data_IF_294737815534
#
_entry.id   IF_294737815534
#
_cell.length_a   1.000
_cell.length_b   1.000
_cell.length_c   1.000
_cell.angle_alpha   90.00
_cell.angle_beta   90.00
_cell.angle_gamma   90.00
#
_symmetry.space_group_name_H-M   'P 1'
#
loop_
_entity.id
_entity.type
_entity.pdbx_description
1 polymer ?
#
# COMPACT_ATOMS: atom_id res chain seq x y z
N UNK A 1 37.75 -18.12 -41.67
CA UNK A 1 36.84 -18.75 -40.75
C UNK A 1 35.33 -18.05 -40.33
N UNK A 2 34.29 -19.00 -41.00
CA UNK A 2 32.96 -18.53 -40.83
C UNK A 2 32.08 -18.32 -39.85
N UNK A 3 31.81 -16.74 -39.52
CA UNK A 3 30.72 -16.55 -38.31
C UNK A 3 29.80 -17.59 -38.05
N UNK A 4 29.51 -18.70 -37.32
CA UNK A 4 28.17 -18.80 -36.86
C UNK A 4 27.25 -18.02 -36.25
N UNK A 5 26.27 -18.20 -37.11
CA UNK A 5 24.52 -16.73 -36.83
C UNK A 5 24.44 -17.56 -35.38
N UNK A 6 24.04 -17.26 -34.68
CA UNK A 6 23.53 -17.90 -33.59
C UNK A 6 22.03 -17.98 -33.83
N UNK A 7 21.40 -19.02 -33.91
CA UNK A 7 20.00 -19.39 -34.03
C UNK A 7 19.08 -18.97 -33.60
N UNK A 8 17.82 -17.96 -33.17
CA UNK A 8 17.17 -17.53 -32.25
C UNK A 8 16.85 -18.56 -31.14
N UNK A 9 16.87 -18.24 -30.17
CA UNK A 9 16.49 -19.25 -29.13
C UNK A 9 14.99 -19.55 -29.08
N UNK A 10 14.22 -20.61 -29.15
CA UNK A 10 13.01 -20.92 -29.40
C UNK A 10 12.98 -20.72 -27.95
N UNK A 11 10.93 -20.27 -28.04
CA UNK A 11 9.91 -19.66 -27.31
C UNK A 11 9.37 -20.62 -26.12
N UNK A 12 10.14 -22.06 -26.67
CA UNK A 12 9.68 -23.17 -25.70
C UNK A 12 10.84 -23.72 -24.57
N UNK A 13 11.21 -22.96 -24.11
CA UNK A 13 12.22 -23.46 -22.91
C UNK A 13 11.25 -24.16 -21.94
N UNK A 14 11.19 -25.00 -21.56
CA UNK A 14 10.56 -26.05 -21.00
C UNK A 14 10.36 -25.99 -19.40
N UNK A 15 11.49 -24.73 -18.62
CA UNK A 15 11.73 -24.70 -17.51
C UNK A 15 10.85 -23.52 -17.50
N UNK A 16 9.88 -22.72 -18.23
CA UNK A 16 9.25 -22.02 -17.86
C UNK A 16 7.60 -22.56 -17.96
N UNK A 17 6.98 -22.29 -16.61
CA UNK A 17 5.54 -22.75 -16.00
C UNK A 17 4.56 -21.75 -17.40
N UNK A 18 3.68 -22.81 -17.78
CA UNK A 18 2.91 -22.87 -18.74
C UNK A 18 1.99 -21.53 -18.50
N UNK A 19 2.30 -20.54 -19.39
CA UNK A 19 1.52 -18.90 -19.74
C UNK A 19 0.15 -19.63 -19.59
N UNK A 20 -0.81 -19.40 -18.08
CA UNK A 20 -2.38 -19.07 -18.76
C UNK A 20 -2.46 -17.43 -18.87
N UNK A 21 -2.61 -16.73 -20.48
CA UNK A 21 -2.55 -15.87 -21.12
C UNK A 21 -3.90 -15.18 -20.55
N UNK A 22 -3.89 -14.11 -19.71
CA UNK A 22 -4.72 -13.35 -20.15
C UNK A 22 -4.19 -11.96 -20.70
N UNK A 23 -5.27 -11.68 -21.82
CA UNK A 23 -4.61 -10.77 -22.70
C UNK A 23 -4.88 -9.19 -22.06
N UNK A 24 -3.83 -8.25 -21.88
CA UNK A 24 -3.97 -6.97 -21.78
C UNK A 24 -2.91 -6.84 -23.01
N UNK A 25 -3.97 -5.95 -23.49
CA UNK A 25 -3.71 -5.01 -25.25
C UNK A 25 -2.69 -5.97 -25.63
N UNK A 26 -2.93 -6.71 -26.05
CA UNK A 26 -1.95 -7.37 -26.83
C UNK A 26 -0.57 -8.16 -25.95
N UNK A 27 -0.30 -7.87 -24.89
CA UNK A 27 0.42 -8.48 -24.07
C UNK A 27 0.33 -9.27 -23.28
N UNK A 28 0.39 -10.75 -23.36
CA UNK A 28 0.67 -12.24 -22.58
C UNK A 28 1.42 -11.58 -21.37
N UNK A 29 0.94 -11.23 -20.40
CA UNK A 29 0.95 -11.47 -18.81
C UNK A 29 0.38 -12.61 -17.87
N UNK A 30 1.27 -13.16 -17.27
CA UNK A 30 1.11 -14.22 -16.16
C UNK A 30 -0.01 -13.29 -14.75
N UNK A 31 -0.10 -14.09 -14.14
CA UNK A 31 -1.04 -13.61 -12.78
C UNK A 31 0.16 -12.95 -11.94
N UNK A 32 1.11 -13.78 -11.87
CA UNK A 32 2.06 -12.63 -10.87
C UNK A 32 2.86 -11.59 -11.17
N UNK A 33 2.91 -11.89 -12.53
CA UNK A 33 3.23 -10.07 -13.56
C UNK A 33 2.41 -9.29 -13.26
N UNK A 34 0.93 -9.34 -13.33
CA UNK A 34 -0.08 -8.88 -13.10
C UNK A 34 0.31 -8.31 -12.24
N UNK A 35 0.11 -9.31 -11.00
CA UNK A 35 -0.28 -8.95 -9.62
C UNK A 35 1.05 -8.13 -9.17
N UNK A 36 2.54 -8.34 -9.44
CA UNK A 36 3.50 -7.55 -9.58
C UNK A 36 3.08 -6.11 -10.17
N UNK A 37 2.81 -5.58 -11.12
CA UNK A 37 2.12 -4.48 -11.65
C UNK A 37 1.43 -3.41 -10.97
N UNK A 38 0.53 -4.01 -10.22
CA UNK A 38 -0.81 -3.67 -9.29
C UNK A 38 -0.25 -3.30 -8.40
N UNK A 39 0.88 -4.27 -7.66
CA UNK A 39 1.29 -4.02 -5.95
C UNK A 39 2.30 -2.90 -6.16
N UNK A 40 3.29 -2.62 -6.98
CA UNK A 40 3.82 -1.57 -7.80
C UNK A 40 3.03 -0.16 -7.82
N UNK A 41 2.27 -0.59 -8.91
CA UNK A 41 0.96 0.58 -8.83
C UNK A 41 0.04 1.17 -7.76
N UNK A 42 -0.16 0.50 -7.07
CA UNK A 42 -0.96 1.35 -5.79
C UNK A 42 -0.33 1.80 -4.48
N UNK A 43 1.39 1.00 -4.64
CA UNK A 43 2.18 1.61 -3.60
C UNK A 43 3.30 2.65 -4.37
N UNK A 44 3.52 3.97 -4.46
CA UNK A 44 4.06 4.66 -5.08
C UNK A 44 6.06 4.09 -5.26
N UNK A 45 6.32 3.13 -4.15
CA UNK A 45 7.39 1.82 -4.72
C UNK A 45 7.16 1.02 -3.88
N UNK A 46 7.64 0.09 -4.21
CA UNK A 46 7.83 -1.42 -3.37
C UNK A 46 9.42 -2.15 -3.19
N UNK A 47 9.90 -2.65 -2.36
CA UNK A 47 10.68 -3.06 -2.38
C UNK A 47 11.12 -4.24 -2.90
N UNK A 48 12.19 -5.12 -4.09
CA UNK A 48 12.06 -5.95 -4.71
C UNK A 48 12.07 -7.41 -3.72
N UNK A 49 12.88 -7.13 -2.46
CA UNK A 49 12.79 -8.12 -1.07
C UNK A 49 11.15 -8.41 -0.65
N UNK A 50 10.51 -7.69 -0.32
CA UNK A 50 9.12 -7.44 0.19
C UNK A 50 8.43 -8.08 -1.55
N UNK A 51 8.22 -7.63 -2.25
CA UNK A 51 7.64 -8.56 -3.24
C UNK A 51 8.20 -9.71 -3.22
N UNK A 52 9.43 -10.34 -3.06
CA UNK A 52 10.02 -11.57 -3.16
C UNK A 52 9.23 -12.64 -1.92
N UNK A 53 9.18 -12.40 -1.12
CA UNK A 53 8.44 -12.71 0.47
C UNK A 53 7.03 -12.88 -0.31
N UNK A 54 6.52 -11.56 -0.27
CA UNK A 54 5.12 -11.70 -0.07
C UNK A 54 4.39 -12.31 -1.48
N UNK A 55 4.82 -12.10 -2.76
CA UNK A 55 4.26 -12.39 -3.91
C UNK A 55 4.84 -13.72 -4.34
N UNK A 56 6.17 -13.91 -4.34
CA UNK A 56 6.76 -14.56 -4.97
C UNK A 56 6.83 -16.09 -3.94
N UNK A 57 6.76 -16.00 -2.59
CA UNK A 57 7.00 -16.51 -1.79
C UNK A 57 8.64 -17.26 -1.50
N UNK A 58 9.55 -16.69 -1.65
CA UNK A 58 11.08 -16.62 -1.88
C UNK A 58 11.50 -17.06 -3.13
N UNK A 59 10.99 -17.24 -4.17
CA UNK A 59 11.74 -17.70 -4.91
C UNK A 59 11.75 -16.58 -5.70
N UNK A 60 13.21 -16.66 -5.77
CA UNK A 60 14.33 -15.18 -6.18
C UNK A 60 13.98 -15.60 -7.71
N UNK A 61 14.64 -16.51 -8.54
CA UNK A 61 14.79 -16.59 -9.48
C UNK A 61 13.54 -16.51 -10.67
N UNK A 62 12.00 -17.02 -10.15
CA UNK A 62 10.96 -16.53 -10.97
C UNK A 62 10.62 -14.53 -10.78
N UNK A 63 11.27 -14.35 -9.73
CA UNK A 63 10.92 -12.82 -9.38
C UNK A 63 11.97 -11.77 -10.27
N UNK A 64 13.20 -12.80 -10.65
CA UNK A 64 14.40 -11.94 -11.51
C UNK A 64 13.92 -12.48 -13.11
N UNK A 65 13.05 -12.71 -13.44
CA UNK A 65 12.70 -13.50 -14.59
C UNK A 65 11.91 -12.23 -15.28
N UNK A 66 10.52 -12.23 -14.00
CA UNK A 66 9.16 -11.58 -13.91
C UNK A 66 10.01 -9.95 -13.96
N UNK A 67 10.97 -9.07 -12.99
CA UNK A 67 10.93 -7.76 -13.26
C UNK A 67 12.09 -7.74 -14.46
N UNK A 68 12.66 -8.58 -15.25
CA UNK A 68 13.59 -8.10 -16.60
C UNK A 68 12.34 -8.43 -17.69
N UNK A 69 11.37 -9.47 -17.55
CA UNK A 69 10.67 -9.42 -18.67
C UNK A 69 9.93 -7.95 -18.92
N UNK A 70 9.08 -7.56 -17.59
CA UNK A 70 8.58 -6.46 -17.28
C UNK A 70 9.37 -4.77 -17.60
N UNK A 71 10.57 -5.05 -17.19
CA UNK A 71 12.02 -4.07 -17.51
C UNK A 71 11.69 -4.28 -19.11
N UNK A 72 12.11 -5.06 -19.50
CA UNK A 72 12.19 -4.98 -21.38
C UNK A 72 11.34 -4.49 -21.79
N UNK A 73 9.74 -4.47 -21.34
CA UNK A 73 8.66 -4.62 -22.41
C UNK A 73 8.55 -3.11 -21.60
N UNK A 74 9.19 -2.26 -20.75
CA UNK A 74 8.97 -0.99 -20.17
C UNK A 74 7.77 -0.21 -19.51
N UNK A 75 7.36 -1.58 -18.80
CA UNK A 75 6.27 -1.37 -18.18
C UNK A 75 6.64 -1.06 -16.43
N UNK A 76 8.12 -1.35 -16.01
CA UNK A 76 8.70 -1.02 -14.71
C UNK A 76 10.09 -0.58 -14.87
N UNK A 77 10.35 0.24 -14.10
CA UNK A 77 12.04 0.51 -13.60
C UNK A 77 12.30 -0.11 -12.13
N UNK A 78 13.50 -0.41 -12.09
CA UNK A 78 14.05 -1.08 -10.77
C UNK A 78 15.24 -0.11 -10.55
N UNK A 79 15.55 0.72 -9.11
CA UNK A 79 16.42 1.10 -9.05
C UNK A 79 17.16 1.11 -7.77
N UNK A 80 18.10 1.03 -7.38
CA UNK A 80 19.15 0.96 -6.30
C UNK A 80 19.41 2.46 -5.65
N UNK A 81 18.81 2.37 -3.88
CA UNK A 81 18.51 2.89 -3.01
C UNK A 81 19.10 2.70 -1.86
N UNK A 82 20.14 3.68 -0.82
CA UNK A 82 20.32 3.52 -0.13
C UNK A 82 19.59 4.15 0.71
N UNK A 83 18.81 2.83 1.86
CA UNK A 83 18.00 3.24 3.28
C UNK A 83 18.95 2.90 4.38
N UNK A 84 18.32 2.99 5.27
CA UNK A 84 18.64 2.56 6.99
C UNK A 84 18.41 1.11 6.96
N UNK A 85 18.90 0.41 7.37
CA UNK A 85 18.86 -0.96 7.82
C UNK A 85 17.80 -1.24 8.89
N UNK A 86 16.74 -1.62 8.78
CA UNK A 86 16.19 -1.83 10.02
C UNK A 86 16.77 -3.29 11.04
N UNK A 87 16.66 -2.48 12.10
CA UNK A 87 17.18 -3.05 13.10
C UNK A 87 18.63 -2.45 13.52
N UNK A 88 19.39 -1.30 12.32
CA UNK A 88 20.29 -0.78 13.28
C UNK A 88 20.15 0.66 13.02
N UNK A 89 20.42 1.58 13.59
CA UNK A 89 20.37 3.04 13.25
C UNK A 89 21.62 3.53 12.64
N UNK A 90 22.30 3.08 12.50
CA UNK A 90 23.78 4.08 11.38
C UNK A 90 24.38 2.80 10.54
N UNK A 91 23.27 1.63 9.97
CA UNK A 91 23.80 1.05 9.36
C UNK A 91 22.75 1.09 7.79
N UNK A 92 23.71 1.97 6.67
CA UNK A 92 22.84 1.38 5.70
C UNK A 92 22.94 0.65 4.77
N UNK A 93 21.62 -0.09 4.40
CA UNK A 93 21.43 -0.88 2.95
C UNK A 93 20.80 -0.28 1.85
N UNK A 94 21.74 -0.98 0.93
CA UNK A 94 21.91 -0.68 -0.71
C UNK A 94 20.23 -2.19 -0.97
N UNK A 95 18.99 -1.07 -0.86
CA UNK A 95 18.59 -1.97 -1.68
C UNK A 95 17.57 -1.36 -3.05
N UNK A 96 16.83 -2.43 -3.80
CA UNK A 96 16.64 -2.41 -4.86
C UNK A 96 14.81 -2.10 -5.20
N UNK A 97 14.53 -1.38 -5.44
CA UNK A 97 12.93 -0.75 -5.44
C UNK A 97 12.35 -1.00 -6.70
N UNK A 98 11.06 -1.11 -6.60
CA UNK A 98 10.19 -1.58 -8.05
C UNK A 98 9.27 -0.21 -8.07
N UNK A 99 9.07 0.40 -9.24
CA UNK A 99 8.43 1.65 -9.81
C UNK A 99 7.65 1.19 -10.85
N UNK A 100 6.22 1.62 -11.20
CA UNK A 100 6.40 1.54 -12.54
C UNK A 100 6.40 2.65 -13.50
N UNK A 101 5.87 2.55 -14.95
CA UNK A 101 6.94 3.37 -15.58
C UNK A 101 5.16 4.28 -16.28
N UNK A 102 5.00 5.07 -16.96
CA UNK A 102 3.70 5.86 -17.31
C UNK A 102 3.47 4.67 -18.17
N UNK A 103 3.77 3.79 -18.55
CA UNK A 103 2.96 3.01 -19.74
C UNK A 103 2.66 1.57 -18.92
N UNK A 104 3.65 1.25 -17.79
CA UNK A 104 3.24 0.68 -17.04
C UNK A 104 1.55 0.93 -16.25
N UNK A 105 1.65 2.18 -16.00
CA UNK A 105 0.30 2.59 -15.19
C UNK A 105 -0.69 2.75 -16.27
N UNK A 106 -0.70 3.39 -17.75
CA UNK A 106 -1.64 3.35 -18.76
C UNK A 106 -1.93 1.67 -18.77
N UNK A 107 -1.25 0.82 -19.38
CA UNK A 107 -1.57 -0.59 -19.22
C UNK A 107 -2.84 -0.95 -18.10
N UNK A 108 -2.10 -0.88 -16.48
CA UNK A 108 -2.96 -1.21 -15.43
C UNK A 108 -4.60 -0.56 -15.41
N UNK A 109 -4.30 0.77 -15.97
CA UNK A 109 -5.64 1.24 -15.95
C UNK A 109 -6.33 0.99 -17.04
N UNK A 110 -6.09 0.43 -18.45
CA UNK A 110 -6.73 -0.06 -19.15
C UNK A 110 -7.36 -1.18 -19.31
N UNK A 111 -6.36 -2.33 -18.51
CA UNK A 111 -6.87 -3.61 -18.00
C UNK A 111 -8.46 -3.26 -16.73
N UNK A 112 -7.95 -2.46 -16.18
CA UNK A 112 -9.95 -2.50 -15.79
C UNK A 112 -10.10 -3.15 -14.22
N UNK A 113 -9.28 -4.08 -14.18
CA UNK A 113 -9.06 -4.92 -13.53
C UNK A 113 -8.69 -5.33 -11.49
N UNK A 114 -8.48 -3.59 -11.28
CA UNK A 114 -8.46 -2.87 -10.08
C UNK A 114 -9.80 -2.11 -9.40
N UNK A 115 -9.75 -2.17 -7.99
CA UNK A 115 -10.72 -1.33 -7.39
C UNK A 115 -11.51 -0.73 -7.92
N UNK A 116 -12.66 -0.09 -7.79
CA UNK A 116 -13.29 1.40 -8.31
C UNK A 116 -12.27 2.28 -7.63
N UNK A 117 -12.23 3.45 -8.83
CA UNK A 117 -11.84 4.46 -7.99
C UNK A 117 -10.11 4.41 -7.21
N UNK A 118 -9.50 3.29 -7.54
CA UNK A 118 -8.15 3.00 -7.67
C UNK A 118 -6.86 3.90 -8.25
N UNK A 119 -6.34 4.51 -7.15
CA UNK A 119 -5.43 5.65 -7.64
C UNK A 119 -4.09 4.35 -8.21
N UNK A 120 -3.48 4.88 -9.47
CA UNK A 120 -2.58 4.41 -9.90
C UNK A 120 -1.40 5.26 -10.25
N UNK A 121 0.07 5.05 -9.50
CA UNK A 121 1.00 6.02 -9.38
C UNK A 121 2.34 5.13 -10.38
N UNK A 122 2.80 6.25 -11.00
CA UNK A 122 4.24 6.04 -11.84
C UNK A 122 5.59 7.08 -11.77
N UNK A 123 6.52 6.41 -11.48
CA UNK A 123 8.07 6.79 -11.15
C UNK A 123 8.28 7.06 -9.87
N UNK A 124 9.54 7.22 -9.82
CA UNK A 124 10.35 7.34 -8.47
C UNK A 124 10.26 8.43 -7.33
N UNK A 125 8.99 8.21 -6.42
CA UNK A 125 9.15 9.44 -5.45
C UNK A 125 10.45 9.93 -4.80
N UNK A 126 10.50 10.95 -3.73
CA UNK A 126 11.89 11.81 -3.53
C UNK A 126 12.05 10.79 -2.52
N UNK A 127 13.64 10.90 -2.40
CA UNK A 127 14.43 9.74 -2.10
C UNK A 127 14.14 9.17 -0.52
N UNK A 128 13.97 10.95 0.20
CA UNK A 128 13.48 10.69 1.50
C UNK A 128 12.47 9.94 2.08
N UNK A 129 11.27 9.60 1.31
CA UNK A 129 10.07 8.97 1.58
C UNK A 129 9.74 7.70 1.02
N UNK A 130 11.40 7.13 0.50
CA UNK A 130 11.42 5.86 0.33
C UNK A 130 11.18 4.63 1.34
N UNK A 131 12.01 5.02 2.30
CA UNK A 131 12.05 4.02 3.98
C UNK A 131 10.66 3.98 4.19
N UNK A 132 9.85 5.31 4.23
CA UNK A 132 8.92 5.45 4.73
C UNK A 132 7.92 4.43 3.68
N UNK A 133 7.05 4.94 2.27
CA UNK A 133 6.54 4.43 1.62
C UNK A 133 6.91 2.68 1.67
N UNK A 134 8.01 2.22 1.57
CA UNK A 134 8.28 0.25 1.60
C UNK A 134 8.15 0.27 2.91
N UNK A 135 7.68 0.78 4.37
CA UNK A 135 7.38 0.14 5.25
C UNK A 135 5.77 0.20 5.28
N UNK A 136 5.15 1.53 4.71
CA UNK A 136 3.65 1.39 4.29
C UNK A 136 3.25 -0.45 3.83
N UNK A 137 4.18 -0.31 2.47
CA UNK A 137 3.43 -1.63 1.73
C UNK A 137 4.09 -2.81 3.10
N UNK A 138 4.94 -3.19 3.24
CA UNK A 138 4.97 -4.04 4.42
C UNK A 138 4.10 -3.96 5.26
N UNK A 139 3.93 -3.32 5.70
CA UNK A 139 2.24 -2.77 7.33
C UNK A 139 0.63 -3.65 6.43
N UNK A 140 0.85 -3.17 4.97
CA UNK A 140 -0.63 -3.25 4.07
C UNK A 140 -0.41 -4.50 4.04
N UNK A 141 0.74 -5.28 3.90
CA UNK A 141 0.79 -6.96 3.37
C UNK A 141 -0.09 -7.72 4.29
N UNK A 142 0.73 -7.26 5.66
CA UNK A 142 0.15 -8.37 7.18
C UNK A 142 -1.27 -7.97 7.30
N UNK A 143 -2.10 -6.47 6.82
CA UNK A 143 -3.26 -6.47 7.53
C UNK A 143 -3.86 -7.31 6.26
N UNK A 144 -3.56 -7.00 4.51
CA UNK A 144 -4.51 -7.73 3.27
C UNK A 144 -4.46 -8.86 3.53
N UNK A 145 -3.23 -9.60 4.34
CA UNK A 145 -3.36 -10.87 4.43
C UNK A 145 -4.61 -11.53 5.86
N UNK A 146 -4.74 -10.51 6.68
CA UNK A 146 -5.86 -10.47 7.84
C UNK A 146 -6.65 -10.58 7.50
N UNK A 147 -7.33 -9.55 6.50
CA UNK A 147 -8.42 -9.21 5.89
C UNK A 147 -8.77 -10.19 5.30
N UNK A 148 -7.83 -10.97 4.06
CA UNK A 148 -8.04 -11.77 3.01
C UNK A 148 -8.47 -13.27 4.07
N UNK A 149 -7.77 -13.31 5.44
CA UNK A 149 -8.60 -14.86 6.07
C UNK A 149 -9.46 -14.45 6.50
N UNK A 150 -10.11 -13.25 6.26
CA UNK A 150 -11.76 -13.24 7.26
C UNK A 150 -12.37 -13.27 5.74
N UNK A 151 -12.09 -13.42 4.67
CA UNK A 151 -13.29 -13.39 3.54
C UNK A 151 -12.90 -11.72 3.18
N UNK A 152 -12.59 -10.83 3.68
CA UNK A 152 -12.22 -9.82 2.71
C UNK A 152 -11.43 -9.63 1.27
N UNK A 153 -12.19 -8.92 0.48
CA UNK A 153 -12.30 -8.72 -1.15
C UNK A 153 -12.29 -7.37 -1.58
N UNK A 154 -11.57 -7.21 -2.91
CA UNK A 154 -11.93 -6.49 -3.53
C UNK A 154 -10.52 -5.01 -2.98
N UNK A 155 -9.94 -5.64 -2.20
CA UNK A 155 -9.15 -4.61 -0.96
C UNK A 155 -9.04 -3.46 -2.12
N UNK A 156 -8.83 -1.86 -1.89
CA UNK A 156 -8.39 -0.47 -2.51
C UNK A 156 -7.90 0.14 -1.36
N UNK A 157 -6.79 0.48 -1.98
CA UNK A 157 -5.72 1.31 -1.32
C UNK A 157 -5.65 2.53 -1.73
N UNK A 158 -5.64 3.45 -0.56
CA UNK A 158 -5.45 4.99 -0.69
C UNK A 158 -4.27 5.66 0.37
N UNK A 159 -3.47 6.10 0.07
CA UNK A 159 -2.32 6.76 0.70
C UNK A 159 -2.84 7.92 1.34
N UNK A 160 -2.30 8.45 2.26
CA UNK A 160 -2.33 9.72 2.84
C UNK A 160 -2.68 10.92 2.36
N UNK A 161 -1.67 11.20 1.52
CA UNK A 161 -2.05 12.39 0.54
C UNK A 161 -2.97 12.47 -0.34
N UNK A 162 -3.63 11.31 -0.98
CA UNK A 162 -5.34 11.74 -1.48
C UNK A 162 -6.45 11.94 -0.32
N UNK A 163 -5.79 11.15 1.20
CA UNK A 163 -7.00 11.65 2.25
C UNK A 163 -7.04 12.87 2.11
N UNK A 164 -5.79 13.23 2.12
CA UNK A 164 -5.10 14.86 2.75
C UNK A 164 -6.26 15.60 1.66
N UNK A 165 -5.87 15.33 0.50
CA UNK A 165 -6.10 16.34 -0.45
C UNK A 165 -7.77 16.20 -0.85
N UNK A 166 -8.65 15.49 -0.32
CA UNK A 166 -10.11 15.59 -0.08
C UNK A 166 -10.17 16.30 0.99
N UNK A 167 -9.81 15.33 2.14
CA UNK A 167 -10.65 15.86 3.41
C UNK A 167 -10.04 17.86 3.35
N UNK A 168 -9.19 18.28 2.74
CA UNK A 168 -8.82 19.45 2.42
C UNK A 168 -9.92 20.25 1.35
N UNK A 169 -9.69 19.92 0.47
CA UNK A 169 -11.18 20.04 -0.91
C UNK A 169 -12.34 20.34 0.22
N UNK A 170 -13.02 19.46 0.51
CA UNK A 170 -14.00 19.42 1.80
C UNK A 170 -14.19 20.55 2.71
N UNK A 171 -13.18 20.52 3.52
CA UNK A 171 -12.71 22.13 4.34
C UNK A 171 -13.15 23.06 3.90
N UNK A 172 -12.64 23.21 2.58
CA UNK A 172 -12.12 24.66 2.02
C UNK A 172 -14.20 24.26 1.27
N UNK A 173 -14.55 23.69 0.73
CA UNK A 173 -16.16 23.83 0.37
C UNK A 173 -17.33 24.47 1.53
N UNK A 174 -16.93 23.22 2.63
CA UNK A 174 -17.78 23.53 4.12
C UNK A 174 -17.50 25.31 4.29
N UNK A 175 -16.20 25.64 4.27
CA UNK A 175 -15.48 26.81 4.59
C UNK A 175 -15.95 27.84 4.04
N UNK A 176 -16.14 27.69 2.07
CA UNK A 176 -16.83 28.35 1.71
C UNK A 176 -19.03 28.57 1.27
N UNK A 177 -19.08 27.67 1.45
CA UNK A 177 -20.75 27.50 1.55
C UNK A 177 -20.88 28.09 3.08
N UNK A 178 -20.75 28.26 4.11
CA UNK A 178 -20.75 28.85 5.60
C UNK A 178 -19.22 29.45 6.50
N UNK A 179 -19.23 30.59 5.88
CA UNK A 179 -18.21 31.12 6.31
C UNK A 179 -18.09 32.15 8.06
N UNK A 180 -19.22 31.40 8.71
CA UNK A 180 -19.41 31.68 10.38
C UNK A 180 -19.41 31.06 10.60
N UNK A 181 -19.41 29.34 10.57
CA UNK A 181 -19.20 28.30 11.09
C UNK A 181 -17.68 28.23 11.41
N UNK A 182 -17.38 28.15 12.91
CA UNK A 182 -16.48 27.51 13.27
C UNK A 182 -15.24 26.65 12.53
N UNK A 183 -13.88 26.73 12.54
CA UNK A 183 -13.08 25.58 11.86
C UNK A 183 -12.58 24.64 12.77
N UNK A 184 -13.05 24.48 14.07
CA UNK A 184 -13.05 23.43 14.73
C UNK A 184 -14.43 22.26 14.19
N UNK A 185 -15.99 23.26 13.99
CA UNK A 185 -16.73 22.32 13.97
C UNK A 185 -16.86 21.39 12.28
N UNK A 186 -16.33 22.59 11.36
CA UNK A 186 -15.94 21.92 9.92
C UNK A 186 -15.15 21.01 9.85
N UNK A 187 -14.12 21.03 10.69
CA UNK A 187 -13.24 19.59 10.77
C UNK A 187 -14.21 18.69 11.32
N UNK A 188 -14.49 19.09 12.27
CA UNK A 188 -15.49 17.44 12.87
C UNK A 188 -16.08 17.32 11.91
N UNK A 189 -17.22 17.76 11.48
CA UNK A 189 -18.06 17.61 10.27
C UNK A 189 -17.36 16.92 9.17
N UNK A 190 -16.22 17.23 8.76
CA UNK A 190 -15.62 16.91 7.78
C UNK A 190 -14.83 15.62 8.04
N UNK A 191 -14.21 14.78 9.17
CA UNK A 191 -13.98 14.06 9.62
C UNK A 191 -14.94 12.92 10.12
N UNK A 192 -15.91 13.31 9.77
CA UNK A 192 -17.32 12.17 10.74
C UNK A 192 -18.01 11.75 8.89
N UNK A 193 -17.45 12.81 7.51
CA UNK A 193 -17.55 12.72 6.51
C UNK A 193 -16.76 11.51 5.60
N UNK A 194 -16.09 11.99 5.80
CA UNK A 194 -14.93 10.48 5.71
C UNK A 194 -14.21 9.40 6.38
N UNK A 195 -15.30 9.43 7.49
CA UNK A 195 -14.92 8.10 8.21
C UNK A 195 -13.43 8.07 9.59
N UNK A 196 -13.52 9.86 9.54
CA UNK A 196 -11.98 9.55 10.06
C UNK A 196 -12.29 10.10 11.41
N UNK A 197 -11.08 9.92 12.30
CA UNK A 197 -11.25 10.20 13.72
C UNK A 197 -10.69 11.51 13.78
N UNK A 198 -11.64 11.99 14.79
CA UNK A 198 -11.48 13.32 15.72
C UNK A 198 -10.70 13.29 17.01
N UNK A 199 -9.38 13.73 16.97
CA UNK A 199 -8.46 13.53 18.15
C UNK A 199 -8.36 15.11 18.70
N UNK A 200 -8.25 15.28 19.90
CA UNK A 200 -7.56 16.84 20.27
C UNK A 200 -7.40 18.31 18.82
N UNK A 201 -9.33 18.72 18.75
CA UNK A 201 -9.28 19.01 18.16
C UNK A 201 -8.84 19.36 16.23
N UNK A 202 -7.58 17.71 15.85
CA UNK A 202 -7.45 17.48 14.53
C UNK A 202 -8.27 16.25 14.38
N UNK A 203 -8.37 16.22 12.74
CA UNK A 203 -8.32 14.95 11.67
C UNK A 203 -7.29 14.23 11.51
N UNK A 204 -7.35 13.13 12.23
CA UNK A 204 -6.54 12.09 12.61
C UNK A 204 -6.50 11.19 11.00
N UNK A 205 -5.50 11.51 10.28
CA UNK A 205 -5.49 10.70 8.60
C UNK A 205 -4.21 9.83 8.76
N UNK A 206 -4.70 8.09 8.31
CA UNK A 206 -3.61 7.12 8.32
C UNK A 206 -2.52 7.62 7.32
N UNK A 207 -1.42 7.23 7.21
CA UNK A 207 -0.49 6.88 6.29
C UNK A 207 -1.16 5.86 5.23
N UNK A 208 -2.13 4.48 4.91
CA UNK A 208 -2.55 4.40 4.36
C UNK A 208 -4.16 3.78 4.74
N UNK A 209 -5.48 3.51 3.96
CA UNK A 209 -6.37 3.16 4.05
C UNK A 209 -6.41 1.57 3.39
N UNK A 210 -7.04 0.60 3.90
CA UNK A 210 -7.35 -0.47 2.93
C UNK A 210 -9.06 -0.34 3.06
N UNK A 211 -9.37 0.21 2.01
CA UNK A 211 -11.44 -0.15 1.97
C UNK A 211 -10.91 -1.54 1.32
N UNK A 212 -12.16 -2.58 1.77
CA UNK A 212 -12.46 -3.91 1.50
C UNK A 212 -13.87 -4.13 1.69
N UNK A 213 -14.12 -5.37 0.99
CA UNK A 213 -16.06 -5.97 1.02
C UNK A 213 -15.55 -6.97 1.40
N UNK A 214 -16.74 -7.47 2.83
CA UNK A 214 -16.83 -8.80 3.52
C UNK A 214 -17.90 -9.38 3.00
N UNK A 215 -17.87 -10.68 3.17
CA UNK A 215 -19.15 -11.46 2.97
C UNK A 215 -19.70 -11.34 4.05
N UNK A 216 -21.15 -11.41 3.67
CA UNK A 216 -22.52 -10.88 4.87
C UNK A 216 -22.21 -12.32 5.66
N UNK A 217 -22.59 -12.13 6.79
CA UNK A 217 -22.30 -13.19 7.94
C UNK A 217 -23.85 -14.13 7.63
N UNK A 218 -23.61 -15.03 7.60
CA UNK A 218 -24.90 -16.51 8.03
C UNK A 218 -25.58 -16.10 8.81
N UNK A 219 -26.82 -15.95 8.29
CA UNK A 219 -27.60 -15.68 9.47
C UNK A 219 -28.48 -14.64 9.83
N UNK A 220 -28.08 -13.34 9.10
CA UNK A 220 -28.89 -11.71 8.58
C UNK A 220 -29.90 -12.49 7.75
N UNK A 221 -31.40 -11.81 8.29
CA UNK A 221 -32.67 -11.49 7.59
C UNK A 221 -32.27 -11.09 6.35
N UNK A 222 -32.94 -11.79 4.82
CA UNK A 222 -32.59 -11.03 3.60
C UNK A 222 -33.56 -9.99 3.56
N UNK A 223 -34.16 -9.77 4.30
CA UNK A 223 -35.97 -8.93 3.89
C UNK A 223 -35.46 -7.87 5.03
N UNK A 224 -34.48 -7.43 5.24
CA UNK A 224 -34.17 -6.26 6.26
C UNK A 224 -33.45 -4.71 5.43
N UNK A 225 -32.60 -5.29 4.64
CA UNK A 225 -31.88 -4.82 3.44
C UNK A 225 -31.86 -5.15 1.86
N UNK A 226 -33.00 -4.17 1.34
CA UNK A 226 -32.97 -3.89 -0.05
C UNK A 226 -31.57 -3.77 -1.15
N UNK A 227 -30.51 -3.47 -0.08
CA UNK A 227 -29.57 -3.01 -1.21
C UNK A 227 -28.33 -3.95 -0.46
N UNK A 228 -27.99 -4.65 -1.44
CA UNK A 228 -26.82 -5.43 -1.79
C UNK A 228 -26.07 -6.38 -0.37
N UNK A 229 -25.82 -7.68 -0.96
CA UNK A 229 -25.46 -8.69 0.30
C UNK A 229 -24.00 -8.56 0.58
N UNK A 230 -22.94 -7.46 0.62
CA UNK A 230 -22.12 -7.00 0.80
C UNK A 230 -21.87 -5.59 1.98
N UNK A 231 -20.83 -6.22 2.64
CA UNK A 231 -20.40 -4.85 3.47
C UNK A 231 -19.24 -4.02 3.59
N UNK A 232 -19.31 -2.75 2.82
CA UNK A 232 -18.09 -2.41 2.65
C UNK A 232 -17.74 -1.91 4.02
N UNK A 233 -16.31 -2.02 4.42
CA UNK A 233 -15.36 -1.64 5.39
C UNK A 233 -13.92 -1.44 5.23
N UNK A 234 -13.23 -0.65 6.27
CA UNK A 234 -11.62 -0.30 6.03
C UNK A 234 -10.94 -0.46 7.25
N UNK A 235 -9.40 -0.65 7.02
CA UNK A 235 -8.73 -0.59 8.24
C UNK A 235 -7.90 0.77 8.08
N UNK A 236 -7.73 1.39 9.27
CA UNK A 236 -6.46 2.72 8.85
C UNK A 236 -5.15 2.11 9.38
N UNK A 237 -3.93 2.67 8.70
CA UNK A 237 -2.80 2.10 8.96
C UNK A 237 -1.97 3.08 9.41
N UNK A 238 -1.08 3.08 10.49
CA UNK A 238 -0.17 4.45 10.92
C UNK A 238 0.98 3.47 10.82
N UNK A 239 1.92 4.01 10.57
CA UNK A 239 3.69 3.16 10.04
C UNK A 239 4.61 4.62 11.05
N UNK A 240 4.57 4.22 12.42
CA UNK A 240 5.64 4.93 12.91
C UNK A 240 6.70 4.76 13.09
N UNK A 241 7.37 6.12 13.20
CA UNK A 241 8.96 6.03 13.01
C UNK A 241 9.46 6.75 14.51
N UNK A 242 11.11 6.51 14.63
CA UNK A 242 11.55 6.98 15.85
C UNK A 242 11.42 8.76 15.73
N UNK A 243 10.75 9.14 15.26
CA UNK A 243 10.39 10.91 14.69
C UNK A 243 9.38 11.16 15.68
N UNK A 244 8.41 10.47 16.12
CA UNK A 244 7.31 10.52 16.55
C UNK A 244 7.63 10.97 18.33
N UNK A 245 7.15 11.82 18.83
CA UNK A 245 6.83 12.29 20.42
C UNK A 245 5.45 11.82 20.55
N UNK A 246 5.58 11.42 21.68
CA UNK A 246 4.62 11.35 22.77
C UNK A 246 3.36 11.54 22.90
N UNK A 247 3.09 12.51 22.49
CA UNK A 247 1.76 13.43 21.83
C UNK A 247 0.84 12.73 20.78
N UNK A 248 2.23 12.77 20.00
CA UNK A 248 1.53 11.70 18.98
C UNK A 248 1.37 10.49 18.82
N UNK A 249 1.92 10.04 19.16
CA UNK A 249 1.74 8.47 19.44
C UNK A 249 0.71 8.36 20.42
N UNK A 250 -0.09 9.09 21.43
CA UNK A 250 -1.18 9.46 22.08
C UNK A 250 -2.29 9.26 21.21
N UNK A 251 -2.62 10.52 20.60
CA UNK A 251 -3.40 10.64 19.48
C UNK A 251 -3.93 9.76 18.28
N UNK A 252 -2.55 8.63 17.40
CA UNK A 252 -2.50 7.80 16.91
C UNK A 252 -3.18 6.77 17.48
N UNK A 253 -3.01 6.52 19.08
CA UNK A 253 -3.29 5.25 19.38
C UNK A 253 -5.13 5.42 19.97
N UNK A 254 -5.12 7.10 20.09
CA UNK A 254 -6.56 7.01 20.38
C UNK A 254 -7.40 7.22 19.08
N UNK A 255 -7.02 7.02 17.68
CA UNK A 255 -7.50 7.03 16.28
C UNK A 255 -8.33 6.10 16.19
N UNK A 256 -7.26 4.86 17.18
CA UNK A 256 -7.68 3.40 16.68
C UNK A 256 -7.04 2.73 16.00
N UNK A 257 -5.96 3.62 15.55
CA UNK A 257 -5.45 2.80 13.65
C UNK A 257 -4.33 1.45 14.11
N UNK A 258 -4.11 1.05 13.05
CA UNK A 258 -3.02 0.05 13.21
C UNK A 258 -2.04 0.29 13.41
N UNK A 259 -1.19 0.28 14.29
CA UNK A 259 0.39 1.05 14.52
C UNK A 259 1.19 0.39 14.16
N UNK A 260 1.91 0.57 13.06
CA UNK A 260 3.44 -0.19 12.92
C UNK A 260 4.85 0.23 13.19
N UNK A 261 5.58 -0.21 13.36
CA UNK A 261 6.62 0.23 13.32
C UNK A 261 7.94 -0.75 12.88
N UNK A 262 9.48 -0.08 12.43
CA UNK A 262 10.02 -1.34 12.14
C UNK A 262 10.76 -1.71 13.55
N UNK A 263 11.26 -3.03 13.77
CA UNK A 263 12.07 -3.23 15.12
C UNK A 263 13.20 -2.24 15.83
N UNK A 264 13.91 -0.98 14.36
CA UNK A 264 15.04 -0.02 15.27
C UNK A 264 13.79 1.21 15.39
N UNK A 265 12.93 1.13 14.78
CA UNK A 265 11.96 2.42 15.40
C UNK A 265 10.83 2.11 16.64
N UNK A 266 10.77 0.91 17.01
CA UNK A 266 9.93 0.18 18.00
C UNK A 266 10.69 0.57 19.45
N UNK A 267 11.63 -0.09 19.14
CA UNK A 267 12.94 0.15 20.38
C UNK A 267 12.96 1.59 20.98
N UNK A 268 13.17 2.37 20.12
CA UNK A 268 13.55 4.11 19.90
C UNK A 268 12.09 4.61 20.48
N UNK A 269 10.94 3.97 19.90
CA UNK A 269 9.63 4.54 20.99
C UNK A 269 9.13 4.09 21.93
N UNK A 270 9.59 2.83 21.96
CA UNK A 270 9.68 1.74 23.78
C UNK A 270 9.83 2.89 24.80
N UNK A 271 11.59 3.21 24.44
CA UNK A 271 12.01 3.87 25.38
C UNK A 271 10.98 5.82 25.65
N UNK A 272 10.29 6.15 24.78
CA UNK A 272 9.87 7.37 24.77
C UNK A 272 8.35 6.88 25.26
N UNK A 273 8.18 6.22 25.77
CA UNK A 273 6.59 5.91 26.13
C UNK A 273 6.70 4.93 27.27
N UNK A 274 7.98 4.91 27.81
CA UNK A 274 8.32 3.54 28.97
C UNK A 274 7.40 4.52 30.40
N UNK A 275 5.94 3.07 30.52
CA UNK A 275 5.54 3.55 32.15
C UNK A 275 3.81 3.94 31.40
N UNK A 276 3.91 3.59 30.04
CA UNK A 276 2.74 3.58 29.40
C UNK A 276 2.27 2.48 28.60
N UNK A 277 1.79 1.24 29.15
CA UNK A 277 1.47 0.20 28.41
C UNK A 277 0.55 -0.21 27.74
N UNK A 278 0.05 0.58 27.90
CA UNK A 278 -0.94 0.96 26.53
C UNK A 278 -0.90 1.27 25.28
N UNK A 279 0.12 2.16 25.34
CA UNK A 279 0.81 2.48 24.08
C UNK A 279 1.46 1.66 23.42
N UNK A 280 2.16 1.19 24.61
CA UNK A 280 3.48 -0.10 24.09
C UNK A 280 3.11 -1.53 23.46
N UNK A 281 1.40 -1.72 24.10
CA UNK A 281 0.74 -2.78 23.10
C UNK A 281 -0.08 -2.48 21.72
N UNK A 282 -0.09 -0.86 21.52
CA UNK A 282 -0.95 -0.90 20.51
C UNK A 282 0.63 -0.67 19.28
N UNK A 283 1.56 -0.70 19.46
CA UNK A 283 2.51 -0.99 18.42
C UNK A 283 3.00 -2.20 18.13
N UNK A 284 2.74 -2.56 16.61
CA UNK A 284 2.87 -3.95 15.66
C UNK A 284 3.85 -4.06 15.29
N UNK A 285 4.33 -5.01 14.81
CA UNK A 285 6.07 -4.90 14.37
C UNK A 285 5.78 -5.65 12.79
N UNK A 286 6.78 -4.46 12.20
CA UNK A 286 6.50 -4.65 9.93
C UNK A 286 7.34 -6.44 10.05
#
# INVERSE_FOLDING_TARGET
>A
VPRERRRPVSSDDPRRPSRAATNIVGLELRPEEKQLLREAGRFRVVRTADLRESLYRGKSGTLENDLRYLRDKGLIETTHINLRRDGRRRSIERVEVVTLTKEGRRLLIKDGDLPKDQKVYAGLVKRREVEHDSQIYRAYRKEAERIESKGGTNLRVRLDYEIKADVQKAIYRERKADPTHGMAEIKEQVAKQFNLPFVDGGIQIPDVRIEYVLPREAGQDPSLDLDQGSRTDHEDIEVLTAAYHRGHLRSKAQAGFRNYASAADRSSLTAKIEGDSHLMENILEL
#
